data_IF_920698443863
#
_entry.id   IF_920698443863
#
_cell.length_a   1.000
_cell.length_b   1.000
_cell.length_c   1.000
_cell.angle_alpha   90.00
_cell.angle_beta   90.00
_cell.angle_gamma   90.00
#
_symmetry.space_group_name_H-M   'P 1'
#
loop_
_entity.id
_entity.type
_entity.pdbx_description
1 polymer ?
#
# COMPACT_ATOMS: atom_id res chain seq x y z
N UNK A 1 4.26 -32.01 8.74
CA UNK A 1 3.13 -31.64 7.72
C UNK A 1 2.40 -30.74 8.66
N UNK A 2 2.51 -29.09 7.79
CA UNK A 2 1.49 -28.16 7.79
C UNK A 2 1.11 -27.32 9.33
N UNK A 3 1.94 -26.36 9.42
CA UNK A 3 2.13 -25.29 10.01
C UNK A 3 1.04 -23.74 9.82
N UNK A 4 0.25 -23.04 10.60
CA UNK A 4 -0.13 -22.10 9.97
C UNK A 4 -0.74 -20.99 10.86
N UNK A 5 -0.31 -19.87 11.02
CA UNK A 5 -1.66 -18.99 11.95
C UNK A 5 -0.77 -18.92 13.41
N UNK A 6 0.86 -18.10 13.20
CA UNK A 6 1.58 -17.22 14.04
C UNK A 6 0.65 -15.83 14.15
N UNK A 7 0.10 -15.62 14.76
CA UNK A 7 -0.42 -13.91 15.19
C UNK A 7 1.10 -13.05 15.52
N UNK A 8 1.19 -11.87 14.80
CA UNK A 8 1.22 -10.91 15.25
C UNK A 8 0.60 -9.80 14.72
N UNK A 9 -0.10 -9.17 14.75
CA UNK A 9 -0.91 -7.44 14.47
C UNK A 9 0.27 -6.50 14.66
N UNK A 10 0.76 -5.80 13.50
CA UNK A 10 1.27 -4.27 13.84
C UNK A 10 1.19 -3.65 12.61
N UNK A 11 -0.41 -3.41 13.46
CA UNK A 11 -0.80 -2.03 12.95
C UNK A 11 0.09 -0.49 13.40
N UNK A 12 0.58 0.09 11.82
CA UNK A 12 1.25 1.33 12.40
C UNK A 12 1.92 1.90 11.24
N UNK A 13 0.92 1.15 9.71
CA UNK A 13 1.43 2.16 8.61
C UNK A 13 0.95 3.38 8.44
N UNK A 14 2.15 4.25 9.39
CA UNK A 14 2.37 6.05 9.25
C UNK A 14 3.06 6.11 8.02
N UNK A 15 1.91 6.84 7.41
CA UNK A 15 2.66 7.52 6.09
C UNK A 15 3.15 9.02 6.71
N UNK A 16 4.47 8.68 6.49
CA UNK A 16 5.36 9.71 6.56
C UNK A 16 5.77 10.53 5.38
N UNK A 17 4.41 11.50 4.82
CA UNK A 17 5.10 12.48 4.06
C UNK A 17 6.49 12.94 4.21
N UNK A 18 7.35 12.66 3.27
CA UNK A 18 8.19 13.68 3.07
C UNK A 18 8.42 13.39 1.20
N UNK A 19 8.15 14.25 0.77
CA UNK A 19 8.51 14.92 -0.52
C UNK A 19 9.98 15.72 -0.16
N UNK A 20 10.95 15.63 -0.61
CA UNK A 20 11.76 15.24 -1.99
C UNK A 20 12.68 14.93 -1.56
N UNK A 21 12.94 13.92 -2.22
CA UNK A 21 14.49 14.17 -3.69
C UNK A 21 14.15 14.15 -4.79
N UNK A 22 13.55 13.02 -5.32
CA UNK A 22 13.52 12.65 -6.89
C UNK A 22 12.06 12.10 -6.62
N UNK A 23 10.71 12.73 -5.90
CA UNK A 23 9.78 11.51 -6.60
C UNK A 23 8.21 12.45 -6.28
N UNK A 24 7.79 13.36 -7.07
CA UNK A 24 6.52 14.23 -6.74
C UNK A 24 5.90 13.87 -7.37
N UNK A 25 4.90 12.80 -5.84
CA UNK A 25 3.97 11.95 -6.29
C UNK A 25 2.41 12.17 -6.78
N UNK A 26 1.96 14.00 -7.18
CA UNK A 26 0.42 14.42 -7.85
C UNK A 26 1.42 15.07 -9.23
N UNK A 27 0.80 15.11 -10.02
CA UNK A 27 -0.23 15.24 -11.12
C UNK A 27 -0.13 16.81 -11.36
N UNK A 28 0.66 17.31 -12.03
CA UNK A 28 1.00 18.46 -12.49
C UNK A 28 0.16 18.92 -13.77
N UNK A 29 -0.60 19.24 -13.83
CA UNK A 29 -1.68 19.38 -15.21
C UNK A 29 -0.87 20.66 -15.33
N UNK A 30 -0.01 20.69 -16.71
CA UNK A 30 0.78 21.44 -17.53
C UNK A 30 -0.20 21.57 -18.84
N UNK A 31 -1.29 22.58 -18.46
CA UNK A 31 -1.74 23.36 -19.45
C UNK A 31 -0.79 23.80 -20.89
N UNK A 32 -0.47 23.18 -21.40
CA UNK A 32 0.28 23.59 -22.71
C UNK A 32 -0.31 24.72 -23.48
N UNK A 33 0.29 25.79 -24.25
CA UNK A 33 -0.53 26.98 -24.63
C UNK A 33 -0.46 26.29 -25.71
N UNK A 34 -1.98 26.16 -26.18
CA UNK A 34 -2.31 25.61 -27.81
C UNK A 34 -1.89 26.85 -28.62
N UNK A 35 -0.95 27.23 -29.37
CA UNK A 35 -0.50 27.86 -30.68
C UNK A 35 -1.88 27.36 -31.28
N UNK A 36 -2.53 28.08 -32.34
CA UNK A 36 -3.74 27.75 -32.94
C UNK A 36 -2.65 27.56 -33.89
N UNK A 37 -2.90 26.56 -34.77
CA UNK A 37 -2.62 26.03 -36.52
C UNK A 37 -3.42 27.35 -37.05
N UNK A 38 -2.63 27.67 -37.49
CA UNK A 38 -3.32 28.47 -39.22
C UNK A 38 -3.19 27.48 -40.38
N UNK A 39 -3.96 26.62 -40.55
CA UNK A 39 -4.09 26.19 -42.06
C UNK A 39 -3.50 27.36 -42.84
N UNK A 40 -2.27 27.06 -43.98
CA UNK A 40 -2.10 27.15 -45.23
C UNK A 40 -0.94 26.84 -45.87
N UNK A 41 -1.24 25.48 -46.72
CA UNK A 41 -0.37 25.34 -47.84
C UNK A 41 1.30 25.17 -47.42
N UNK A 42 1.95 23.74 -47.15
CA UNK A 42 3.01 23.23 -48.28
C UNK A 42 3.36 21.81 -47.37
N UNK A 43 3.00 21.01 -48.61
CA UNK A 43 3.26 19.72 -48.01
C UNK A 43 4.77 18.98 -47.92
N UNK A 44 5.32 20.05 -47.18
CA UNK A 44 7.23 19.66 -47.32
C UNK A 44 7.47 19.99 -46.14
N UNK A 45 6.97 19.52 -44.87
CA UNK A 45 8.12 19.66 -43.76
C UNK A 45 7.43 19.11 -42.71
N UNK A 46 7.08 17.54 -42.65
CA UNK A 46 7.51 17.27 -41.21
C UNK A 46 8.34 17.82 -40.98
N UNK A 47 8.53 18.50 -39.57
CA UNK A 47 9.19 19.26 -38.60
C UNK A 47 9.75 17.79 -38.48
N UNK A 48 11.35 17.59 -39.26
CA UNK A 48 12.34 16.21 -38.47
C UNK A 48 12.41 16.30 -37.77
N UNK A 49 11.61 15.18 -36.66
CA UNK A 49 11.91 14.85 -35.15
C UNK A 49 13.79 15.48 -35.12
N UNK A 50 13.97 16.68 -34.34
CA UNK A 50 15.02 16.70 -34.08
C UNK A 50 15.57 15.58 -33.73
N UNK A 51 17.29 14.98 -33.88
CA UNK A 51 17.84 13.68 -33.63
C UNK A 51 18.15 13.61 -31.70
N UNK A 52 17.70 15.17 -31.12
CA UNK A 52 17.68 15.31 -30.03
C UNK A 52 16.87 14.86 -29.12
N UNK A 53 15.06 15.00 -29.66
CA UNK A 53 14.06 14.60 -29.31
C UNK A 53 13.93 12.98 -29.10
N UNK A 54 13.90 12.16 -30.49
CA UNK A 54 14.12 10.69 -30.42
C UNK A 54 14.91 10.54 -29.23
N UNK A 55 16.00 10.89 -28.81
CA UNK A 55 17.24 10.49 -28.10
C UNK A 55 16.61 10.79 -26.24
N UNK A 56 15.87 11.90 -26.21
CA UNK A 56 15.09 12.24 -25.25
C UNK A 56 13.77 10.95 -25.13
N UNK A 57 13.18 10.54 -26.04
CA UNK A 57 12.05 9.64 -25.82
C UNK A 57 12.71 8.08 -25.17
N UNK A 58 13.83 7.78 -26.11
CA UNK A 58 14.52 6.62 -25.32
C UNK A 58 15.12 6.90 -24.54
N UNK A 59 16.06 7.58 -24.15
CA UNK A 59 16.32 8.09 -22.07
C UNK A 59 15.06 7.57 -21.45
N UNK A 60 14.06 8.44 -21.91
CA UNK A 60 12.71 7.91 -20.93
C UNK A 60 12.24 6.66 -20.95
N UNK A 61 12.15 5.87 -22.23
CA UNK A 61 11.67 5.04 -22.28
C UNK A 61 12.99 4.11 -21.36
N UNK A 62 14.04 4.13 -21.34
CA UNK A 62 14.97 3.36 -20.84
C UNK A 62 15.06 3.48 -19.43
N UNK A 63 14.76 4.44 -18.58
CA UNK A 63 15.07 5.16 -17.30
C UNK A 63 13.62 4.65 -16.89
N UNK A 64 12.04 4.39 -17.83
CA UNK A 64 11.10 4.05 -17.58
C UNK A 64 10.87 2.96 -16.86
N UNK A 65 11.52 1.68 -17.77
CA UNK A 65 11.87 0.45 -18.30
C UNK A 65 13.24 0.28 -16.65
N UNK A 66 13.96 0.51 -16.80
CA UNK A 66 14.96 0.58 -15.34
C UNK A 66 14.33 0.61 -13.70
N UNK A 67 12.92 1.57 -14.07
CA UNK A 67 12.52 1.57 -12.96
C UNK A 67 11.65 0.43 -12.52
N UNK A 68 10.81 0.15 -13.50
CA UNK A 68 9.49 -1.04 -13.52
C UNK A 68 10.63 -2.38 -13.57
N UNK A 69 11.39 -2.99 -13.71
CA UNK A 69 12.04 -3.87 -13.31
C UNK A 69 12.51 -3.99 -12.24
N UNK A 70 11.91 -5.28 -11.95
CA UNK A 70 12.41 -5.95 -10.31
C UNK A 70 13.76 -6.18 -10.28
N UNK A 71 14.58 -6.07 -9.83
CA UNK A 71 15.84 -6.58 -9.05
C UNK A 71 15.33 -7.75 -8.06
N UNK A 72 15.34 -8.92 -8.74
CA UNK A 72 15.42 -10.35 -7.75
C UNK A 72 16.54 -10.36 -6.90
N UNK A 73 17.54 -9.90 -7.22
CA UNK A 73 19.55 -10.30 -6.46
C UNK A 73 19.23 -9.63 -5.44
N UNK A 74 18.38 -7.80 -4.88
CA UNK A 74 18.20 -7.36 -4.11
C UNK A 74 17.88 -7.93 -2.59
N UNK A 75 17.82 -8.69 -2.57
CA UNK A 75 17.72 -9.39 -1.43
C UNK A 75 18.58 -9.15 -0.45
N UNK A 76 19.52 -8.83 -0.14
CA UNK A 76 20.68 -8.67 0.16
C UNK A 76 20.30 -7.04 1.00
N UNK A 77 20.23 -6.30 1.89
CA UNK A 77 19.60 -5.19 2.54
C UNK A 77 20.95 -4.09 1.88
N UNK A 78 20.79 -3.47 0.79
CA UNK A 78 22.06 -2.11 0.66
C UNK A 78 22.37 -1.83 1.77
N UNK A 79 23.59 -2.31 1.87
CA UNK A 79 24.47 -1.90 3.42
C UNK A 79 25.02 -1.12 3.05
N UNK A 80 24.28 0.16 3.83
CA UNK A 80 24.46 1.57 3.84
C UNK A 80 25.69 1.52 5.05
N UNK A 81 27.19 1.93 4.57
CA UNK A 81 27.82 1.85 5.59
C UNK A 81 27.40 2.26 6.85
N UNK A 82 28.50 1.81 8.00
CA UNK A 82 27.96 2.32 9.35
C UNK A 82 28.19 3.35 9.48
N UNK A 83 29.17 4.15 8.81
CA UNK A 83 29.57 5.67 8.74
C UNK A 83 28.59 6.77 7.99
N UNK A 84 27.98 6.28 7.04
CA UNK A 84 27.18 6.94 6.05
C UNK A 84 26.18 7.03 7.23
N UNK A 85 25.47 5.89 7.56
CA UNK A 85 24.07 5.51 8.54
C UNK A 85 24.29 7.04 9.90
N UNK A 86 25.43 6.56 10.20
CA UNK A 86 25.94 7.83 11.56
C UNK A 86 25.25 9.13 11.37
N UNK A 87 25.92 9.59 10.11
CA UNK A 87 26.11 10.65 9.80
C UNK A 87 24.56 11.04 9.00
N UNK A 88 24.18 10.53 8.45
CA UNK A 88 22.48 10.73 7.78
C UNK A 88 21.85 10.69 9.32
N UNK A 89 21.52 9.75 10.51
CA UNK A 89 21.36 9.90 11.28
C UNK A 89 21.30 11.55 12.49
N UNK A 90 22.61 11.87 12.72
CA UNK A 90 22.71 13.22 13.00
C UNK A 90 22.65 14.00 12.16
N UNK A 91 21.67 14.41 10.34
CA UNK A 91 22.06 14.84 10.08
C UNK A 91 19.89 15.30 10.30
N UNK A 92 19.80 14.12 10.47
CA UNK A 92 17.82 14.24 10.07
C UNK A 92 17.72 14.14 11.56
N UNK A 93 18.83 14.21 12.77
CA UNK A 93 18.70 14.81 14.04
C UNK A 93 18.70 16.57 14.65
N UNK A 94 19.65 17.18 13.29
CA UNK A 94 20.32 18.49 13.62
C UNK A 94 18.96 19.13 12.74
N UNK A 95 17.90 18.54 11.25
CA UNK A 95 17.02 19.13 10.77
C UNK A 95 16.18 19.19 11.47
N UNK A 96 15.61 17.76 12.18
CA UNK A 96 14.62 17.47 12.88
C UNK A 96 14.65 18.71 14.46
N UNK A 97 15.64 19.32 14.74
CA UNK A 97 15.89 20.01 15.86
C UNK A 97 15.59 21.44 15.45
N UNK A 98 15.94 21.94 14.11
CA UNK A 98 15.70 23.08 14.16
C UNK A 98 14.26 23.57 13.78
N UNK A 99 13.52 22.13 13.44
CA UNK A 99 11.93 22.21 13.25
C UNK A 99 10.91 22.65 14.95
N UNK A 100 10.66 23.79 14.77
CA UNK A 100 9.83 23.57 16.51
C UNK A 100 8.51 23.03 16.10
N UNK A 101 8.81 22.04 15.60
CA UNK A 101 7.58 20.87 15.81
C UNK A 101 6.66 21.25 17.63
N UNK A 102 5.53 21.81 17.54
CA UNK A 102 4.31 21.87 18.19
C UNK A 102 3.59 20.70 17.79
N UNK A 103 4.40 19.34 18.33
CA UNK A 103 3.60 17.72 18.49
C UNK A 103 2.66 18.21 19.05
N UNK A 104 1.31 18.14 18.66
CA UNK A 104 -0.05 18.16 19.66
C UNK A 104 0.26 16.73 20.52
N UNK A 105 0.06 17.53 22.05
CA UNK A 105 0.02 16.37 23.08
C UNK A 105 -0.81 15.22 22.68
N UNK A 106 -0.84 14.06 23.36
CA UNK A 106 -1.55 12.95 23.22
C UNK A 106 -3.26 13.25 23.92
N UNK A 107 -3.72 13.57 23.40
CA UNK A 107 -5.24 13.99 23.60
C UNK A 107 -5.72 13.29 25.20
N UNK A 108 -5.99 13.77 25.87
CA UNK A 108 -6.82 13.07 26.96
C UNK A 108 -8.11 12.38 26.57
N UNK A 109 -8.92 11.47 27.47
CA UNK A 109 -9.75 10.65 27.32
C UNK A 109 -11.09 11.82 27.85
N UNK A 110 -11.95 11.25 26.28
CA UNK A 110 -13.03 12.66 26.74
C UNK A 110 -14.17 12.47 27.70
N UNK A 111 -14.29 13.01 28.91
CA UNK A 111 -15.03 12.78 30.04
C UNK A 111 -16.53 12.61 29.50
N UNK A 112 -16.85 11.44 29.41
CA UNK A 112 -18.66 11.46 29.41
C UNK A 112 -19.28 11.43 30.10
N UNK A 113 -19.15 11.66 31.55
CA UNK A 113 -19.75 12.28 32.49
C UNK A 113 -19.57 13.21 33.81
N UNK A 114 -19.91 13.80 34.33
CA UNK A 114 -19.47 14.81 35.62
C UNK A 114 -20.06 13.81 36.91
N UNK A 115 -20.73 12.84 37.02
CA UNK A 115 -21.09 12.28 37.75
C UNK A 115 -21.41 11.16 37.14
N UNK A 116 -20.19 10.06 38.03
CA UNK A 116 -19.75 8.37 37.42
C UNK A 116 -20.72 7.40 38.13
N UNK A 117 -20.81 8.15 39.70
CA UNK A 117 -21.79 7.54 40.46
C UNK A 117 -23.60 7.29 40.14
N UNK A 118 -23.65 7.89 39.68
CA UNK A 118 -24.79 7.92 38.95
C UNK A 118 -25.51 7.44 37.52
N UNK A 119 -24.18 7.16 37.16
CA UNK A 119 -24.78 6.27 35.65
C UNK A 119 -24.39 4.69 35.89
N UNK A 120 -23.60 4.50 37.10
CA UNK A 120 -23.27 3.23 37.07
C UNK A 120 -24.44 2.74 38.18
N UNK A 121 -25.13 3.43 38.69
CA UNK A 121 -26.84 2.87 39.22
C UNK A 121 -27.25 2.92 38.28
N UNK A 122 -27.55 3.47 37.41
CA UNK A 122 -28.62 2.97 36.36
C UNK A 122 -29.19 1.48 35.71
N UNK A 123 -29.94 1.34 35.60
CA UNK A 123 -30.26 0.08 35.00
C UNK A 123 -29.71 -0.70 33.86
N UNK A 124 -29.40 -1.48 33.86
CA UNK A 124 -28.19 -2.30 33.56
C UNK A 124 -29.03 -2.89 32.23
N UNK A 125 -28.28 -3.04 31.07
CA UNK A 125 -28.72 -3.51 29.30
C UNK A 125 -29.08 -4.98 29.89
N UNK A 126 -30.88 -4.68 29.41
CA UNK A 126 -31.40 -5.84 29.44
C UNK A 126 -31.54 -7.07 28.68
N UNK A 127 -31.51 -7.97 29.15
CA UNK A 127 -30.97 -9.38 29.12
C UNK A 127 -31.32 -10.07 27.54
N UNK A 128 -32.54 -9.41 26.92
CA UNK A 128 -33.50 -9.68 25.70
C UNK A 128 -31.82 -9.04 24.60
N UNK A 129 -31.81 -8.51 25.19
CA UNK A 129 -30.77 -7.55 23.73
C UNK A 129 -29.39 -8.14 23.64
N UNK A 130 -28.96 -8.72 25.13
CA UNK A 130 -27.82 -9.22 24.86
C UNK A 130 -27.50 -10.93 24.22
N UNK A 131 -29.00 -11.38 24.56
CA UNK A 131 -29.53 -12.51 24.25
C UNK A 131 -29.80 -12.33 22.51
N UNK A 132 -30.37 -11.10 22.14
CA UNK A 132 -30.82 -10.78 20.78
C UNK A 132 -29.30 -11.04 19.89
N UNK A 133 -28.62 -9.92 20.38
CA UNK A 133 -26.78 -9.77 19.82
C UNK A 133 -26.25 -11.09 19.74
N UNK A 134 -26.05 -12.25 20.95
CA UNK A 134 -25.47 -13.61 20.76
C UNK A 134 -26.03 -14.77 19.73
N UNK A 135 -27.90 -14.19 19.62
CA UNK A 135 -28.45 -15.02 18.29
C UNK A 135 -27.69 -14.63 16.98
N UNK A 136 -27.60 -13.63 16.92
CA UNK A 136 -27.17 -12.56 15.62
C UNK A 136 -25.77 -13.02 14.97
N UNK A 137 -24.79 -12.73 16.81
CA UNK A 137 -23.49 -13.44 16.16
C UNK A 137 -23.19 -14.83 15.62
N UNK A 138 -24.16 -15.66 16.65
CA UNK A 138 -23.89 -17.07 16.15
C UNK A 138 -24.58 -17.22 14.67
N UNK A 139 -25.50 -16.41 14.11
CA UNK A 139 -25.82 -16.49 12.97
C UNK A 139 -24.76 -16.09 12.07
N UNK A 140 -24.34 -15.14 11.80
CA UNK A 140 -23.21 -14.59 11.44
C UNK A 140 -21.97 -15.57 11.12
N UNK A 141 -21.85 -16.20 12.26
CA UNK A 141 -20.23 -17.33 12.15
C UNK A 141 -20.75 -18.12 11.40
N UNK A 142 -21.77 -18.83 11.73
CA UNK A 142 -22.98 -19.69 10.91
C UNK A 142 -22.13 -19.33 9.20
N UNK A 143 -22.82 -18.01 9.17
CA UNK A 143 -23.40 -17.34 6.89
C UNK A 143 -21.62 -17.59 7.11
N UNK A 144 -20.44 -16.94 8.05
CA UNK A 144 -19.09 -17.31 7.74
C UNK A 144 -18.62 -18.40 7.46
N UNK A 145 -19.18 -19.59 7.94
CA UNK A 145 -18.53 -20.77 7.92
C UNK A 145 -19.37 -21.39 6.63
N UNK A 146 -20.00 -21.11 5.99
CA UNK A 146 -20.69 -21.05 4.73
C UNK A 146 -19.33 -20.37 3.06
N UNK A 147 -18.93 -19.69 3.69
CA UNK A 147 -17.63 -19.11 2.33
C UNK A 147 -17.22 -19.87 2.65
N UNK A 148 -17.05 -20.95 1.51
CA UNK A 148 -15.59 -21.87 1.27
C UNK A 148 -16.07 -22.25 0.02
N UNK A 149 -15.02 -22.75 -0.64
CA UNK A 149 -15.06 -23.20 -2.11
C UNK A 149 -15.84 -24.79 -2.39
N UNK A 150 -16.15 -24.19 -2.86
CA UNK A 150 -16.70 -25.67 -3.78
C UNK A 150 -16.24 -26.06 -4.29
N UNK A 151 -15.64 -27.76 -4.24
CA UNK A 151 -14.65 -28.26 -5.04
C UNK A 151 -16.03 -29.21 -5.86
N UNK A 152 -15.39 -28.82 -7.36
CA UNK A 152 -16.71 -29.78 -8.34
C UNK A 152 -15.96 -30.46 -9.21
N UNK A 153 -14.55 -30.16 -9.25
CA UNK A 153 -13.62 -31.15 -10.26
C UNK A 153 -11.96 -31.72 -9.61
N UNK A 154 -11.44 -32.33 -9.41
CA UNK A 154 -10.17 -32.77 -9.03
C UNK A 154 -9.26 -31.47 -9.84
N UNK A 155 -8.87 -30.29 -9.02
CA UNK A 155 -7.49 -29.80 -9.67
C UNK A 155 -6.35 -30.91 -9.94
N UNK A 156 -6.17 -32.01 -9.46
CA UNK A 156 -5.08 -32.35 -9.42
C UNK A 156 -5.58 -33.95 -10.27
N UNK A 157 -5.01 -34.04 -11.61
CA UNK A 157 -5.38 -35.15 -12.31
C UNK A 157 -4.43 -36.17 -11.89
N UNK A 158 -4.57 -37.72 -11.58
CA UNK A 158 -4.02 -38.62 -11.32
C UNK A 158 -3.60 -39.09 -13.22
N UNK A 159 -2.28 -39.07 -13.16
CA UNK A 159 -1.98 -39.61 -14.30
C UNK A 159 -1.65 -41.53 -14.06
N UNK A 160 -2.44 -42.27 -14.55
CA UNK A 160 -2.09 -43.67 -14.37
C UNK A 160 -1.05 -44.22 -15.44
N UNK A 161 -0.05 -44.63 -14.30
CA UNK A 161 1.71 -45.43 -15.46
C UNK A 161 0.75 -46.83 -15.69
N UNK A 162 0.41 -46.69 -16.86
CA UNK A 162 -0.23 -47.97 -17.87
C UNK A 162 1.42 -48.95 -18.54
N UNK A 163 1.92 -49.11 -17.25
CA UNK A 163 3.01 -50.15 -17.52
C UNK A 163 3.26 -51.46 -16.69
N UNK A 164 1.84 -51.57 -16.03
CA UNK A 164 1.71 -52.75 -15.29
C UNK A 164 0.97 -54.06 -15.79
N UNK A 165 0.41 -54.01 -16.96
CA UNK A 165 -0.32 -55.21 -17.87
C UNK A 165 0.69 -55.78 -19.16
N UNK A 166 1.51 -55.56 -18.98
CA UNK A 166 2.23 -56.50 -20.09
C UNK A 166 3.57 -57.19 -19.94
N UNK A 167 3.30 -58.10 -18.92
CA UNK A 167 3.89 -59.51 -18.39
C UNK A 167 3.10 -60.63 -18.29
#
# INVERSE_FOLDING_TARGET
>A
MGCICCKENNSSAQKSLNDDEHDRLLDHDQLTPNRGINEDGNPSSIPSLSKTDEQSILSRILHKTAQNIIDVSAIEPHSIERSEYMEQMKNYLDKYSRIDLKLPKLPSIPSVTNNPVSVLVVETVPFSDIKLITEYSQSMSTALSQMKIGCKESLVAKLEDDTAAAL
#
